data_IF_396742288391
#
_entry.id   IF_396742288391
#
_cell.length_a   1.000
_cell.length_b   1.000
_cell.length_c   1.000
_cell.angle_alpha   90.00
_cell.angle_beta   90.00
_cell.angle_gamma   90.00
#
_symmetry.space_group_name_H-M   'P 1'
#
loop_
_entity.id
_entity.type
_entity.pdbx_description
1 polymer ?
#
# COMPACT_ATOMS: atom_id res chain seq x y z
N UNK A 1 -6.94 -2.17 29.94
CA UNK A 1 -7.26 -1.90 28.74
C UNK A 1 -8.80 -1.90 28.59
N UNK A 2 -9.45 -0.75 28.58
CA UNK A 2 -10.61 -0.47 28.12
C UNK A 2 -10.79 -1.89 26.39
N UNK A 3 -12.02 -2.31 26.69
CA UNK A 3 -12.18 -3.16 25.71
C UNK A 3 -12.77 -2.82 24.22
N UNK A 4 -12.88 -1.11 24.55
CA UNK A 4 -13.40 -0.01 23.21
C UNK A 4 -11.89 0.09 22.56
N UNK A 5 -10.87 0.48 23.16
CA UNK A 5 -9.52 0.49 23.36
C UNK A 5 -8.70 -0.38 22.26
N UNK A 6 -8.94 -1.51 22.39
CA UNK A 6 -9.11 -3.04 22.13
C UNK A 6 -9.41 -2.96 20.46
N UNK A 7 -10.82 -2.83 20.56
CA UNK A 7 -11.49 -2.40 18.99
C UNK A 7 -10.66 -1.69 18.07
N UNK A 8 -10.70 -0.58 18.65
CA UNK A 8 -10.07 0.60 18.02
C UNK A 8 -8.41 -0.02 17.49
N UNK A 9 -7.65 -0.12 18.41
CA UNK A 9 -6.26 -0.42 18.06
C UNK A 9 -6.47 -1.73 16.85
N UNK A 10 -7.28 -2.79 16.86
CA UNK A 10 -7.28 -3.68 15.82
C UNK A 10 -7.77 -3.06 14.75
N UNK A 11 -8.48 -2.57 14.66
CA UNK A 11 -8.94 -1.97 13.33
C UNK A 11 -8.02 -1.00 12.55
N UNK A 12 -7.43 -0.23 13.26
CA UNK A 12 -6.48 0.90 13.27
C UNK A 12 -5.10 -0.34 12.35
N UNK A 13 -4.54 -1.10 13.03
CA UNK A 13 -3.75 -2.37 13.34
C UNK A 13 -3.55 -3.00 11.82
N UNK A 14 -5.40 -2.96 11.60
CA UNK A 14 -5.47 -3.59 10.07
C UNK A 14 -5.34 -2.83 8.64
N UNK A 15 -6.05 -1.94 9.29
CA UNK A 15 -5.52 -0.34 8.04
C UNK A 15 -4.22 -0.30 8.04
N UNK A 16 -3.51 -0.22 8.88
CA UNK A 16 -1.88 0.27 8.43
C UNK A 16 -1.41 -1.28 8.04
N UNK A 17 -2.16 -1.87 8.22
CA UNK A 17 -1.10 -3.44 7.56
C UNK A 17 -1.26 -3.36 6.20
N UNK A 18 -2.37 -2.91 5.29
CA UNK A 18 -2.39 -2.99 3.88
C UNK A 18 -1.19 -2.23 3.49
N UNK A 19 -0.89 -1.31 3.61
CA UNK A 19 0.38 -1.04 2.58
C UNK A 19 1.71 -1.62 2.46
N UNK A 20 1.94 -2.49 3.53
CA UNK A 20 2.89 -3.55 3.34
C UNK A 20 2.40 -4.91 3.15
N UNK A 21 1.12 -4.86 3.19
CA UNK A 21 0.65 -6.32 2.30
C UNK A 21 0.56 -6.35 0.80
N UNK A 22 0.44 -4.79 0.73
CA UNK A 22 0.37 -4.31 -0.94
C UNK A 22 1.94 -4.63 -1.91
N UNK A 23 2.45 -4.12 -1.03
CA UNK A 23 4.06 -4.26 -1.65
C UNK A 23 4.77 -5.60 -1.44
N UNK A 24 4.48 -6.58 -0.43
CA UNK A 24 4.72 -7.78 -0.14
C UNK A 24 4.08 -8.67 -1.91
N UNK A 25 2.75 -8.51 -2.00
CA UNK A 25 1.75 -9.17 -2.87
C UNK A 25 2.03 -8.03 -4.40
N UNK A 26 2.94 -6.98 -4.21
CA UNK A 26 3.18 -6.48 -5.60
C UNK A 26 4.23 -6.90 -6.32
N UNK A 27 5.09 -7.53 -5.53
CA UNK A 27 6.84 -7.59 -5.65
C UNK A 27 6.43 -8.80 -6.67
N UNK A 28 6.14 -10.28 -5.94
CA UNK A 28 6.25 -10.85 -6.42
C UNK A 28 5.19 -11.10 -8.06
N UNK A 29 4.49 -10.28 -7.87
CA UNK A 29 3.27 -10.08 -9.11
C UNK A 29 3.71 -9.67 -10.08
N UNK A 30 4.68 -8.46 -10.24
CA UNK A 30 5.50 -7.80 -11.43
C UNK A 30 5.57 -8.88 -12.56
N UNK A 31 5.88 -9.99 -12.44
CA UNK A 31 6.35 -10.90 -13.86
C UNK A 31 5.01 -11.35 -14.72
N UNK A 32 3.95 -11.88 -13.51
CA UNK A 32 2.26 -12.12 -14.07
C UNK A 32 1.68 -11.11 -14.44
N UNK A 33 1.56 -9.72 -13.96
CA UNK A 33 1.25 -8.47 -14.38
C UNK A 33 1.79 -8.51 -15.77
N UNK A 34 3.32 -8.31 -16.00
CA UNK A 34 3.65 -8.25 -17.43
C UNK A 34 3.44 -8.95 -18.70
N UNK A 35 3.31 -10.19 -17.78
CA UNK A 35 2.36 -11.46 -19.09
C UNK A 35 1.16 -11.18 -19.17
N UNK A 36 0.33 -11.13 -18.60
CA UNK A 36 -1.27 -11.02 -18.96
C UNK A 36 -1.50 -9.58 -19.04
N UNK A 37 -0.91 -8.51 -18.73
CA UNK A 37 -1.42 -7.42 -20.17
C UNK A 37 -0.42 -7.30 -20.93
N UNK A 38 0.46 -8.35 -21.44
CA UNK A 38 1.02 -8.10 -22.43
C UNK A 38 2.13 -6.35 -22.31
N UNK A 39 2.51 -6.27 -21.10
CA UNK A 39 3.35 -4.84 -20.65
C UNK A 39 4.73 -5.35 -20.46
N UNK A 40 5.49 -4.10 -21.01
CA UNK A 40 6.94 -4.16 -21.11
C UNK A 40 7.48 -3.68 -19.25
N UNK A 41 8.45 -4.50 -18.83
CA UNK A 41 9.01 -4.38 -18.01
C UNK A 41 9.25 -3.13 -16.98
N UNK A 42 9.35 -2.22 -17.43
CA UNK A 42 9.52 -0.61 -17.37
C UNK A 42 8.19 -0.59 -16.89
N UNK A 43 6.61 -0.81 -17.86
CA UNK A 43 5.42 -0.16 -17.74
C UNK A 43 5.00 -0.50 -16.12
N UNK A 44 5.49 -2.25 -15.81
CA UNK A 44 4.93 -2.77 -14.56
C UNK A 44 5.82 -2.52 -13.66
N UNK A 45 7.25 -1.70 -13.88
CA UNK A 45 7.51 -1.07 -12.34
C UNK A 45 7.12 0.14 -12.31
N UNK A 46 6.90 1.07 -13.21
CA UNK A 46 6.24 2.10 -13.20
C UNK A 46 5.18 2.44 -12.61
N UNK A 47 4.51 1.29 -12.50
CA UNK A 47 2.94 1.52 -11.79
C UNK A 47 3.28 0.71 -10.21
N UNK A 48 4.72 0.16 -9.64
CA UNK A 48 4.81 0.04 -8.66
C UNK A 48 5.28 1.74 -8.04
N UNK A 49 6.31 1.95 -8.84
CA UNK A 49 6.97 3.38 -8.55
C UNK A 49 5.85 4.75 -8.39
N UNK A 50 4.40 4.65 -9.08
CA UNK A 50 3.41 5.92 -8.98
C UNK A 50 2.63 5.13 -8.02
N UNK A 51 2.46 3.81 -7.19
CA UNK A 51 1.82 3.35 -6.09
C UNK A 51 2.39 4.25 -4.75
N UNK A 52 3.81 3.86 -4.49
CA UNK A 52 5.01 4.65 -3.67
C UNK A 52 4.66 6.21 -4.08
N UNK A 53 4.93 6.48 -5.04
CA UNK A 53 5.09 8.49 -4.85
C UNK A 53 3.69 8.44 -4.45
N UNK A 54 2.01 7.74 -4.64
CA UNK A 54 0.50 8.36 -4.52
C UNK A 54 0.89 8.16 -3.07
N UNK A 55 1.26 6.90 -2.07
CA UNK A 55 1.67 6.48 -0.53
C UNK A 55 1.90 7.90 0.01
N UNK A 56 3.26 8.49 -0.53
CA UNK A 56 4.08 9.33 -0.03
C UNK A 56 3.56 10.78 0.19
N UNK A 57 2.97 11.26 -1.41
CA UNK A 57 2.47 12.36 -1.11
C UNK A 57 0.93 12.38 -0.34
N UNK A 58 0.11 11.17 -0.33
CA UNK A 58 -0.78 11.01 0.53
C UNK A 58 -0.57 11.30 2.14
N UNK A 59 0.51 10.67 2.96
CA UNK A 59 1.01 10.77 4.11
C UNK A 59 1.82 12.36 4.14
N UNK A 60 1.95 13.04 3.18
CA UNK A 60 2.56 14.58 3.88
C UNK A 60 0.87 15.39 3.60
N UNK A 61 -0.36 14.95 3.13
CA UNK A 61 -1.69 15.62 3.66
C UNK A 61 -2.19 15.21 4.66
N UNK A 62 -2.43 13.69 4.50
CA UNK A 62 -3.20 13.02 5.48
C UNK A 62 -2.48 12.57 7.14
N UNK A 63 -0.94 13.25 6.97
CA UNK A 63 -0.11 13.00 8.35
C UNK A 63 -0.37 13.99 9.36
N UNK A 64 -0.36 15.70 8.48
CA UNK A 64 -0.63 16.48 9.49
C UNK A 64 -2.16 16.72 9.94
N UNK A 65 -2.98 15.98 9.34
CA UNK A 65 -4.14 16.12 9.13
C UNK A 65 -4.72 14.66 10.71
N UNK A 66 -3.68 13.86 10.47
CA UNK A 66 -4.36 13.13 11.75
C UNK A 66 -3.91 13.11 12.85
N UNK A 67 -2.62 13.97 13.00
CA UNK A 67 -2.38 14.45 14.38
C UNK A 67 -3.00 15.49 15.42
#
# INVERSE_FOLDING_TARGET
MSPKFLRIAVVLGLLSAIGPFAIDMYLPALPSIGTDLHAGTAAVQMSLLIFFLSMGFGQIVVGPISD
#
